data_IF_628504767411
#
_entry.id   IF_628504767411
#
_cell.length_a   1.000
_cell.length_b   1.000
_cell.length_c   1.000
_cell.angle_alpha   90.00
_cell.angle_beta   90.00
_cell.angle_gamma   90.00
#
_symmetry.space_group_name_H-M   'P 1'
#
loop_
_entity.id
_entity.type
_entity.pdbx_description
1 polymer ?
#
# COMPACT_ATOMS: atom_id res chain seq x y z
N UNK A 1 1.12 -35.12 -109.50
CA UNK A 1 1.19 -35.99 -108.48
C UNK A 1 2.20 -36.18 -107.53
N UNK A 2 3.28 -36.22 -107.53
CA UNK A 2 4.78 -36.38 -106.59
C UNK A 2 4.78 -35.24 -106.03
N UNK A 3 4.66 -33.87 -106.60
CA UNK A 3 5.00 -32.30 -106.12
C UNK A 3 3.84 -32.45 -104.90
N UNK A 4 2.91 -32.79 -105.24
CA UNK A 4 1.71 -32.41 -104.16
C UNK A 4 2.21 -33.05 -102.63
N UNK A 5 2.29 -33.81 -103.11
CA UNK A 5 2.53 -35.22 -101.86
C UNK A 5 3.66 -34.26 -101.11
N UNK A 6 5.20 -33.87 -101.60
CA UNK A 6 6.21 -33.37 -100.89
C UNK A 6 5.79 -31.89 -100.14
N UNK A 7 4.72 -31.38 -100.78
CA UNK A 7 4.10 -30.28 -100.42
C UNK A 7 3.61 -30.52 -99.00
N UNK A 8 2.42 -31.53 -99.33
CA UNK A 8 1.83 -32.60 -97.74
C UNK A 8 2.60 -32.89 -96.69
N UNK A 9 3.72 -33.13 -97.09
CA UNK A 9 5.09 -33.76 -96.03
C UNK A 9 5.56 -33.04 -95.51
N UNK A 10 6.14 -31.57 -96.28
CA UNK A 10 6.44 -30.49 -95.45
C UNK A 10 5.90 -30.08 -94.12
N UNK A 11 4.54 -29.84 -94.88
CA UNK A 11 3.50 -28.55 -93.74
C UNK A 11 2.84 -29.18 -92.45
N UNK A 12 3.35 -30.97 -92.55
CA UNK A 12 3.04 -32.18 -91.51
C UNK A 12 3.83 -32.05 -90.71
N UNK A 13 5.46 -30.93 -90.70
CA UNK A 13 6.57 -31.55 -89.57
C UNK A 13 7.09 -29.80 -88.93
N UNK A 14 5.84 -29.04 -89.31
CA UNK A 14 5.25 -27.74 -88.45
C UNK A 14 4.68 -27.36 -87.61
N UNK A 15 3.75 -28.64 -87.27
CA UNK A 15 3.54 -28.53 -85.52
C UNK A 15 3.60 -29.62 -84.89
N UNK A 16 5.21 -29.78 -84.68
CA UNK A 16 5.55 -30.87 -83.53
C UNK A 16 6.36 -29.68 -82.99
N UNK A 17 5.85 -29.49 -82.36
CA UNK A 17 5.95 -28.27 -80.96
C UNK A 17 6.44 -29.12 -79.69
N UNK A 18 7.84 -28.92 -79.58
CA UNK A 18 8.28 -29.56 -78.08
C UNK A 18 6.91 -29.95 -77.41
N UNK A 19 6.57 -31.12 -76.52
CA UNK A 19 5.72 -31.30 -75.76
C UNK A 19 6.39 -31.32 -74.23
N UNK A 20 5.70 -30.35 -73.31
CA UNK A 20 5.70 -30.55 -71.99
C UNK A 20 5.70 -32.19 -71.81
N UNK A 21 6.79 -32.12 -70.56
CA UNK A 21 7.08 -33.80 -70.37
C UNK A 21 5.46 -34.30 -68.94
N UNK A 22 4.48 -34.76 -69.38
CA UNK A 22 4.21 -35.76 -68.79
C UNK A 22 4.20 -37.10 -68.36
N UNK A 23 3.96 -37.02 -67.10
CA UNK A 23 4.22 -38.15 -66.28
C UNK A 23 2.56 -39.09 -66.14
N UNK A 24 1.81 -39.85 -66.36
CA UNK A 24 0.64 -40.70 -65.82
C UNK A 24 -0.35 -39.31 -66.52
N UNK A 25 0.09 -38.11 -67.60
CA UNK A 25 -1.13 -37.23 -68.03
C UNK A 25 -0.59 -37.40 -68.85
N UNK A 26 -1.78 -37.35 -70.39
CA UNK A 26 -1.89 -37.00 -71.70
C UNK A 26 -1.83 -35.33 -71.63
N UNK A 27 -2.17 -34.60 -70.88
CA UNK A 27 -2.46 -33.16 -71.37
C UNK A 27 -1.80 -32.57 -70.12
N UNK A 28 -0.34 -32.43 -70.58
CA UNK A 28 0.47 -31.64 -69.37
C UNK A 28 0.10 -30.61 -69.31
N UNK A 29 0.27 -29.70 -67.97
CA UNK A 29 -0.62 -28.07 -67.52
C UNK A 29 0.82 -27.11 -69.07
N UNK A 30 0.07 -26.34 -69.67
CA UNK A 30 0.38 -25.97 -70.40
C UNK A 30 1.80 -24.24 -69.82
N UNK A 31 1.45 -24.67 -68.86
CA UNK A 31 2.55 -23.57 -68.00
C UNK A 31 3.23 -24.82 -67.09
N UNK A 32 3.84 -26.21 -67.46
CA UNK A 32 4.63 -26.83 -66.57
C UNK A 32 5.84 -27.28 -67.49
N UNK A 33 7.11 -27.17 -67.35
CA UNK A 33 7.70 -28.00 -68.38
C UNK A 33 7.92 -29.98 -68.01
N UNK A 34 7.66 -30.47 -66.90
CA UNK A 34 7.01 -31.21 -66.02
C UNK A 34 5.74 -31.49 -65.78
N UNK A 35 4.81 -32.42 -65.75
CA UNK A 35 3.70 -32.44 -64.92
C UNK A 35 3.43 -34.01 -64.39
N UNK A 36 3.91 -34.10 -63.44
CA UNK A 36 3.55 -35.53 -62.53
C UNK A 36 2.18 -35.76 -62.05
N UNK A 37 1.37 -36.93 -62.66
CA UNK A 37 -0.01 -36.63 -62.20
C UNK A 37 -0.90 -38.25 -61.61
N UNK A 38 -0.62 -38.50 -60.18
CA UNK A 38 -1.37 -40.04 -59.63
C UNK A 38 -2.15 -39.40 -58.35
N UNK A 39 -2.47 -40.87 -58.16
CA UNK A 39 -3.35 -40.81 -56.81
C UNK A 39 -2.84 -41.49 -56.29
N UNK A 40 -1.64 -42.62 -56.33
CA UNK A 40 -1.15 -42.98 -55.16
C UNK A 40 0.19 -43.05 -54.96
N UNK A 41 1.17 -42.29 -55.35
CA UNK A 41 2.55 -41.83 -55.81
C UNK A 41 2.60 -40.35 -55.79
N UNK A 42 3.83 -40.11 -54.71
CA UNK A 42 4.38 -38.76 -54.76
C UNK A 42 5.35 -38.47 -55.13
N UNK A 43 5.83 -36.74 -55.60
CA UNK A 43 7.37 -36.49 -56.15
C UNK A 43 7.93 -37.00 -54.87
N UNK A 44 9.44 -37.94 -55.20
CA UNK A 44 10.63 -38.19 -54.25
C UNK A 44 11.28 -36.87 -54.67
N UNK A 45 11.90 -35.92 -54.35
CA UNK A 45 13.13 -34.98 -54.44
C UNK A 45 13.95 -35.81 -54.13
N UNK A 46 15.57 -35.41 -55.06
CA UNK A 46 16.46 -35.92 -54.04
C UNK A 46 16.33 -35.58 -52.62
N UNK A 47 16.85 -36.74 -51.98
CA UNK A 47 16.95 -36.48 -50.19
C UNK A 47 18.44 -36.40 -49.52
N UNK A 48 18.55 -35.70 -48.66
CA UNK A 48 20.43 -35.27 -48.32
C UNK A 48 20.62 -34.59 -47.34
N UNK A 49 20.90 -35.09 -46.06
CA UNK A 49 21.61 -34.62 -45.00
C UNK A 49 21.64 -33.02 -44.87
N UNK A 50 21.86 -31.82 -44.03
CA UNK A 50 21.99 -30.27 -44.38
C UNK A 50 23.53 -30.61 -44.59
N UNK A 51 24.48 -31.31 -44.20
CA UNK A 51 26.16 -31.39 -44.66
C UNK A 51 26.05 -32.14 -45.95
N UNK A 52 25.64 -32.88 -46.79
CA UNK A 52 25.26 -33.10 -48.16
C UNK A 52 25.24 -32.28 -48.70
N UNK A 53 23.87 -31.45 -48.62
CA UNK A 53 23.19 -30.10 -49.13
C UNK A 53 24.50 -29.46 -49.31
N UNK A 54 25.15 -28.57 -48.56
CA UNK A 54 25.72 -27.87 -48.03
C UNK A 54 27.20 -27.89 -48.89
N UNK A 55 27.80 -29.37 -49.20
CA UNK A 55 28.54 -29.70 -50.77
C UNK A 55 28.49 -29.47 -51.88
N UNK A 56 27.41 -29.29 -52.02
CA UNK A 56 26.32 -28.54 -53.57
C UNK A 56 27.18 -27.43 -53.88
N UNK A 57 28.76 -27.44 -54.82
CA UNK A 57 29.08 -26.07 -55.14
C UNK A 57 28.04 -25.73 -56.64
N UNK A 58 27.78 -24.19 -56.11
CA UNK A 58 27.96 -23.30 -56.86
C UNK A 58 25.75 -24.21 -57.34
N UNK A 59 24.87 -24.29 -56.68
CA UNK A 59 23.48 -24.63 -56.52
C UNK A 59 22.37 -24.05 -57.35
N UNK A 60 22.11 -24.26 -58.46
CA UNK A 60 21.38 -23.49 -59.39
C UNK A 60 20.14 -22.58 -58.37
N UNK A 61 19.49 -21.51 -59.08
CA UNK A 61 18.34 -20.75 -58.25
C UNK A 61 17.12 -21.62 -58.68
N UNK A 62 16.40 -22.10 -57.60
CA UNK A 62 15.28 -22.75 -57.80
C UNK A 62 15.77 -24.32 -57.65
N UNK A 63 16.36 -24.86 -57.41
CA UNK A 63 16.88 -26.41 -57.19
C UNK A 63 16.12 -26.64 -55.89
N UNK A 64 15.89 -27.57 -55.60
CA UNK A 64 14.68 -28.22 -54.75
C UNK A 64 15.07 -29.93 -54.18
N UNK A 65 15.29 -29.61 -52.71
CA UNK A 65 15.69 -31.17 -51.86
C UNK A 65 14.81 -31.41 -51.25
N UNK A 66 14.75 -32.23 -50.27
CA UNK A 66 14.19 -32.76 -49.17
C UNK A 66 15.70 -32.95 -48.70
N UNK A 67 15.24 -32.14 -47.28
CA UNK A 67 16.75 -32.09 -46.21
C UNK A 67 16.12 -33.69 -45.17
N UNK A 68 17.01 -34.21 -45.21
CA UNK A 68 16.52 -35.31 -43.80
C UNK A 68 16.76 -35.28 -42.52
N UNK A 69 17.83 -34.26 -42.23
CA UNK A 69 18.33 -33.64 -41.15
C UNK A 69 17.23 -32.66 -40.29
N UNK A 70 17.07 -31.94 -41.64
CA UNK A 70 15.42 -30.84 -40.50
C UNK A 70 14.29 -31.13 -41.30
N UNK A 71 13.80 -32.28 -41.80
CA UNK A 71 12.67 -32.76 -42.04
C UNK A 71 11.42 -32.17 -43.05
N UNK A 72 12.54 -30.86 -43.90
CA UNK A 72 12.02 -30.47 -44.38
C UNK A 72 12.22 -30.26 -45.78
N UNK A 73 11.01 -29.78 -47.08
CA UNK A 73 11.68 -29.35 -48.38
C UNK A 73 12.46 -27.94 -48.42
N UNK A 74 13.48 -27.86 -49.13
CA UNK A 74 14.50 -26.43 -49.31
C UNK A 74 14.69 -26.28 -50.80
N UNK A 75 15.08 -25.38 -50.79
CA UNK A 75 15.12 -24.50 -52.45
C UNK A 75 15.94 -23.53 -51.94
N UNK A 76 17.29 -23.81 -53.06
CA UNK A 76 18.51 -23.07 -53.09
C UNK A 76 17.28 -21.21 -54.03
N UNK A 77 17.28 -20.37 -53.01
CA UNK A 77 17.22 -18.92 -53.81
C UNK A 77 17.60 -18.18 -54.53
N UNK A 78 19.42 -18.47 -55.34
CA UNK A 78 20.28 -17.94 -55.20
C UNK A 78 21.40 -17.50 -54.18
N UNK A 79 20.95 -17.51 -52.89
CA UNK A 79 21.74 -16.73 -52.46
C UNK A 79 22.08 -18.05 -51.12
N UNK A 80 20.97 -18.31 -50.90
CA UNK A 80 21.30 -19.56 -49.15
C UNK A 80 20.01 -20.47 -50.26
N UNK A 81 19.81 -21.79 -48.98
CA UNK A 81 19.19 -22.58 -48.89
C UNK A 81 18.16 -21.97 -47.98
N UNK A 82 16.85 -22.33 -48.28
CA UNK A 82 15.42 -21.61 -47.83
C UNK A 82 14.92 -22.96 -47.72
N UNK A 83 14.30 -23.17 -46.34
CA UNK A 83 12.67 -24.00 -45.56
C UNK A 83 11.92 -23.42 -46.86
N UNK A 84 10.92 -24.65 -47.15
CA UNK A 84 9.82 -24.30 -47.94
C UNK A 84 8.57 -23.25 -47.43
N UNK A 85 8.97 -23.00 -45.91
CA UNK A 85 8.01 -21.92 -45.01
C UNK A 85 8.99 -20.36 -44.94
N UNK A 86 10.17 -20.59 -45.10
CA UNK A 86 10.93 -19.35 -45.50
C UNK A 86 10.74 -18.37 -46.21
N UNK A 87 10.82 -17.28 -46.14
CA UNK A 87 11.14 -16.02 -47.04
C UNK A 87 11.52 -15.27 -47.29
N UNK A 88 12.81 -14.99 -46.36
CA UNK A 88 14.63 -14.97 -46.52
C UNK A 88 15.28 -15.58 -45.86
N UNK A 89 16.43 -15.44 -46.66
CA UNK A 89 17.82 -16.02 -45.96
C UNK A 89 18.05 -15.43 -44.67
N UNK A 90 17.47 -14.28 -44.01
CA UNK A 90 17.93 -13.78 -42.58
C UNK A 90 16.51 -13.51 -41.92
N UNK A 91 15.41 -14.65 -42.18
CA UNK A 91 14.48 -15.07 -41.38
C UNK A 91 14.97 -15.60 -39.95
N UNK A 92 13.94 -14.81 -39.04
CA UNK A 92 14.29 -15.15 -37.41
C UNK A 92 13.44 -16.49 -36.96
N UNK A 93 14.21 -16.97 -36.64
CA UNK A 93 13.34 -18.14 -36.12
C UNK A 93 14.14 -18.39 -34.45
N UNK A 94 12.66 -18.17 -34.07
CA UNK A 94 12.78 -18.49 -32.19
C UNK A 94 11.78 -18.73 -31.59
N UNK A 95 11.69 -20.03 -30.76
CA UNK A 95 10.70 -19.72 -30.00
C UNK A 95 10.64 -19.19 -28.15
N UNK A 96 9.66 -19.06 -27.44
CA UNK A 96 9.56 -18.59 -26.95
C UNK A 96 9.17 -19.74 -25.44
N UNK A 97 9.70 -19.83 -24.20
CA UNK A 97 9.26 -21.01 -23.49
C UNK A 97 9.21 -20.37 -22.73
N UNK A 98 8.20 -20.52 -21.47
CA UNK A 98 8.12 -20.07 -20.16
C UNK A 98 8.57 -21.25 -19.27
N UNK A 99 8.88 -20.75 -18.05
CA UNK A 99 9.90 -21.62 -16.62
C UNK A 99 8.49 -22.30 -16.16
N UNK A 100 7.40 -21.71 -16.05
CA UNK A 100 6.31 -21.98 -15.56
C UNK A 100 5.13 -21.11 -16.85
N UNK A 101 4.12 -21.97 -16.44
CA UNK A 101 2.58 -21.18 -17.35
C UNK A 101 1.57 -20.46 -16.54
N UNK A 102 2.07 -21.07 -15.09
CA UNK A 102 0.84 -19.91 -14.10
C UNK A 102 2.00 -20.36 -12.67
N UNK A 103 1.19 -19.16 -12.17
CA UNK A 103 1.60 -18.94 -10.65
C UNK A 103 0.41 -18.11 -9.99
N UNK A 104 0.69 -17.88 -8.53
CA UNK A 104 -0.26 -17.57 -7.58
C UNK A 104 -0.05 -16.57 -6.59
N UNK A 105 0.19 -15.33 -6.61
CA UNK A 105 0.25 -14.67 -5.76
C UNK A 105 -1.02 -14.77 -4.26
N UNK A 106 0.05 -15.41 -3.58
CA UNK A 106 -0.37 -15.48 -1.72
C UNK A 106 -0.50 -14.18 -0.72
N UNK A 107 -1.27 -13.14 -1.06
CA UNK A 107 -1.18 -11.84 -0.71
C UNK A 107 -1.07 -11.74 1.09
N UNK A 108 -1.02 -13.31 1.33
CA UNK A 108 -0.27 -13.23 2.86
C UNK A 108 1.26 -13.53 3.15
N UNK A 109 2.06 -14.05 2.18
CA UNK A 109 3.15 -14.57 1.81
C UNK A 109 4.30 -13.43 0.85
N UNK A 110 3.25 -13.21 -0.09
CA UNK A 110 3.79 -12.03 -1.22
C UNK A 110 3.19 -11.06 -2.04
N UNK A 111 3.33 -10.47 -1.95
CA UNK A 111 2.81 -9.18 -3.11
C UNK A 111 3.29 -9.40 -4.69
N UNK A 112 4.55 -10.06 -4.74
CA UNK A 112 4.83 -10.47 -6.25
C UNK A 112 4.85 -11.78 -6.51
N UNK A 113 5.41 -11.73 -7.71
CA UNK A 113 5.75 -12.74 -8.74
C UNK A 113 6.79 -12.97 -9.64
N UNK A 114 7.69 -13.74 -10.04
CA UNK A 114 8.77 -13.60 -10.87
C UNK A 114 8.84 -14.49 -11.96
N UNK A 115 8.60 -14.53 -12.97
CA UNK A 115 8.75 -15.79 -13.40
C UNK A 115 9.75 -15.34 -15.11
N UNK A 116 10.12 -16.58 -15.41
CA UNK A 116 11.11 -16.52 -16.41
C UNK A 116 10.93 -16.80 -17.78
N UNK A 117 11.39 -16.31 -19.15
CA UNK A 117 11.05 -16.01 -20.17
C UNK A 117 12.20 -16.22 -20.81
N UNK A 118 12.47 -17.68 -21.53
CA UNK A 118 13.76 -17.96 -22.24
C UNK A 118 13.23 -17.89 -24.01
N UNK A 119 14.18 -17.19 -24.55
CA UNK A 119 13.99 -17.01 -25.87
C UNK A 119 14.93 -17.88 -26.77
N UNK A 120 15.16 -18.77 -27.44
CA UNK A 120 15.56 -19.67 -28.18
C UNK A 120 16.00 -19.79 -29.49
N UNK A 121 16.63 -18.86 -30.16
CA UNK A 121 16.54 -18.50 -31.76
C UNK A 121 17.84 -20.06 -32.67
N UNK A 122 17.24 -20.44 -33.69
CA UNK A 122 17.27 -21.61 -34.27
C UNK A 122 18.45 -21.45 -35.22
N UNK A 123 18.80 -20.28 -35.71
CA UNK A 123 19.29 -19.24 -37.03
C UNK A 123 20.59 -19.68 -36.95
N UNK A 124 21.62 -19.13 -37.88
CA UNK A 124 23.31 -18.55 -37.49
C UNK A 124 23.25 -17.44 -37.80
N UNK A 125 22.39 -16.30 -37.77
CA UNK A 125 22.74 -15.22 -37.44
C UNK A 125 22.08 -14.90 -36.17
N UNK A 126 22.36 -13.88 -35.32
CA UNK A 126 21.98 -13.31 -34.34
C UNK A 126 20.94 -12.29 -34.60
N UNK A 127 19.68 -12.41 -34.06
CA UNK A 127 18.83 -11.06 -34.30
C UNK A 127 18.07 -10.49 -32.94
N UNK A 128 17.92 -9.46 -33.20
CA UNK A 128 17.02 -8.53 -31.85
C UNK A 128 15.65 -8.92 -31.72
N UNK A 129 14.73 -9.53 -30.34
CA UNK A 129 13.59 -10.33 -30.05
C UNK A 129 13.56 -9.24 -29.18
N UNK A 130 11.76 -8.27 -29.61
CA UNK A 130 11.45 -7.48 -29.30
C UNK A 130 10.48 -7.83 -28.18
N UNK A 131 10.41 -8.13 -26.77
CA UNK A 131 8.93 -8.53 -26.36
C UNK A 131 8.08 -7.93 -25.68
N UNK A 132 6.72 -7.67 -25.39
CA UNK A 132 5.59 -6.80 -25.57
C UNK A 132 4.51 -7.93 -24.52
N UNK A 133 4.09 -6.91 -23.56
CA UNK A 133 2.78 -7.61 -22.58
C UNK A 133 1.41 -7.10 -23.16
N UNK A 134 0.32 -7.74 -22.82
CA UNK A 134 -0.60 -8.02 -23.05
C UNK A 134 -1.51 -8.53 -22.53
N UNK A 135 -2.24 -7.85 -21.81
CA UNK A 135 -2.87 -8.00 -20.77
C UNK A 135 -4.13 -7.09 -20.05
N UNK A 136 -5.08 -7.91 -19.40
CA UNK A 136 -5.98 -6.64 -18.51
C UNK A 136 -6.14 -7.09 -16.72
N UNK A 137 -4.94 -6.84 -16.45
CA UNK A 137 -4.34 -6.45 -15.16
C UNK A 137 -5.23 -5.89 -14.51
N UNK A 138 -5.66 -5.85 -12.83
CA UNK A 138 -5.91 -4.87 -12.14
C UNK A 138 -5.38 -3.56 -11.95
N UNK A 139 -6.40 -2.41 -11.48
CA UNK A 139 -5.24 -1.17 -11.59
C UNK A 139 -4.40 -0.68 -10.81
N UNK A 140 -4.18 -1.63 -9.73
CA UNK A 140 -3.05 -1.86 -8.65
C UNK A 140 -2.03 -2.93 -8.76
N UNK A 141 -2.09 -3.25 -10.08
CA UNK A 141 -1.02 -4.49 -10.48
C UNK A 141 -0.81 -4.12 -11.81
N UNK A 142 0.63 -4.30 -11.82
CA UNK A 142 1.83 -4.03 -12.67
C UNK A 142 2.74 -5.41 -12.81
N UNK A 143 3.33 -5.20 -14.29
CA UNK A 143 4.14 -6.25 -14.39
C UNK A 143 5.31 -5.92 -15.64
N UNK A 144 6.89 -5.88 -15.05
CA UNK A 144 7.39 -5.19 -15.78
C UNK A 144 8.55 -6.42 -16.02
N UNK A 145 9.36 -6.22 -17.15
CA UNK A 145 10.30 -6.81 -17.51
C UNK A 145 11.78 -6.33 -17.17
N UNK A 146 12.73 -7.33 -17.05
CA UNK A 146 14.20 -6.85 -16.62
C UNK A 146 14.80 -6.11 -18.29
N UNK A 147 13.78 -6.75 -19.29
CA UNK A 147 14.49 -6.20 -20.48
C UNK A 147 13.70 -6.54 -21.68
N UNK A 148 13.16 -5.26 -22.45
CA UNK A 148 12.23 -5.92 -23.66
C UNK A 148 13.05 -6.04 -24.77
N UNK A 149 14.14 -6.57 -24.59
CA UNK A 149 14.64 -6.60 -25.70
C UNK A 149 15.76 -8.09 -25.73
N UNK A 150 16.10 -9.24 -26.36
CA UNK A 150 16.99 -9.93 -26.33
C UNK A 150 17.93 -10.29 -27.80
N UNK A 151 18.78 -9.96 -27.83
CA UNK A 151 20.01 -10.08 -29.14
C UNK A 151 20.09 -12.21 -29.13
N UNK A 152 19.76 -12.62 -29.94
CA UNK A 152 20.19 -14.33 -29.88
C UNK A 152 19.18 -14.59 -29.04
N UNK A 153 19.92 -15.99 -28.42
CA UNK A 153 18.74 -16.72 -27.48
C UNK A 153 19.49 -16.51 -25.95
N UNK A 154 18.46 -15.74 -25.07
CA UNK A 154 18.62 -15.41 -23.58
C UNK A 154 17.00 -15.46 -22.43
N UNK A 155 17.18 -15.23 -21.48
CA UNK A 155 16.33 -15.00 -20.97
C UNK A 155 15.95 -13.43 -20.30
N UNK A 156 14.24 -13.60 -20.19
CA UNK A 156 14.02 -12.46 -19.50
C UNK A 156 13.62 -12.76 -18.17
N UNK A 157 13.55 -11.95 -16.98
CA UNK A 157 12.94 -11.78 -15.86
C UNK A 157 11.54 -11.35 -16.19
N UNK A 158 10.09 -11.65 -16.04
CA UNK A 158 8.83 -11.34 -16.01
C UNK A 158 8.85 -10.68 -14.42
N UNK A 159 8.48 -9.64 -14.22
CA UNK A 159 8.18 -9.47 -12.17
C UNK A 159 6.85 -8.97 -12.17
N UNK A 160 5.73 -9.36 -11.37
CA UNK A 160 4.46 -9.46 -11.25
C UNK A 160 4.08 -8.39 -10.02
N UNK A 161 3.36 -7.32 -9.37
CA UNK A 161 3.98 -6.76 -8.05
C UNK A 161 1.72 -6.15 -7.79
N UNK A 162 1.22 -6.58 -7.42
CA UNK A 162 -0.01 -6.33 -6.93
C UNK A 162 -0.06 -6.26 -5.59
N UNK A 163 -1.40 -5.30 -5.39
CA UNK A 163 -2.09 -4.98 -4.29
C UNK A 163 -2.82 -5.58 -3.52
N UNK A 164 -2.33 -5.59 -2.07
CA UNK A 164 -3.75 -6.75 -1.34
C UNK A 164 -5.39 -5.64 -1.56
N UNK A 165 -5.47 -4.56 -2.36
CA UNK A 165 -6.92 -4.21 -2.86
C UNK A 165 -7.57 -4.52 -4.51
N UNK A 166 -6.62 -4.94 -4.81
CA UNK A 166 -7.27 -5.20 -6.25
C UNK A 166 -7.94 -6.62 -5.71
N UNK A 167 -8.91 -6.60 -7.24
CA UNK A 167 -9.94 -7.49 -7.58
C UNK A 167 -9.15 -9.07 -7.32
N UNK A 168 -9.63 -10.24 -6.92
CA UNK A 168 -9.11 -11.27 -6.83
C UNK A 168 -9.29 -12.54 -7.78
N UNK A 169 -8.78 -13.22 -9.17
CA UNK A 169 -8.96 -13.89 -9.83
C UNK A 169 -7.95 -14.57 -10.80
N UNK A 170 -7.99 -14.85 -11.97
CA UNK A 170 -7.29 -15.19 -12.86
C UNK A 170 -6.81 -14.74 -13.45
N UNK A 171 -5.91 -13.93 -14.43
CA UNK A 171 -5.94 -12.86 -15.23
C UNK A 171 -4.80 -13.46 -16.46
N UNK A 172 -5.14 -13.74 -17.38
CA UNK A 172 -4.08 -14.27 -18.51
C UNK A 172 -2.69 -13.15 -19.03
N UNK A 173 -1.72 -13.19 -19.22
CA UNK A 173 -0.32 -12.31 -19.45
C UNK A 173 -0.03 -12.90 -20.69
N UNK A 174 -0.46 -12.74 -21.96
CA UNK A 174 0.15 -12.90 -23.16
C UNK A 174 1.50 -12.03 -23.49
N UNK A 175 2.46 -12.79 -23.48
CA UNK A 175 4.20 -12.73 -23.96
C UNK A 175 4.48 -12.60 -25.51
N UNK A 176 4.05 -11.73 -25.94
CA UNK A 176 4.34 -11.85 -27.55
C UNK A 176 5.84 -11.23 -27.67
N UNK A 177 6.67 -11.95 -28.46
CA UNK A 177 7.79 -11.70 -28.80
C UNK A 177 7.44 -11.45 -30.49
N UNK A 178 8.18 -10.60 -30.78
CA UNK A 178 8.89 -10.33 -32.40
C UNK A 178 9.78 -10.08 -33.03
N UNK A 179 10.46 -11.17 -34.09
CA UNK A 179 11.79 -11.09 -34.13
C UNK A 179 11.36 -10.92 -35.80
N UNK A 180 11.84 -9.85 -36.37
CA UNK A 180 11.96 -9.51 -37.69
C UNK A 180 10.12 -9.50 -38.30
N UNK A 181 10.09 -10.24 -38.94
CA UNK A 181 8.45 -10.77 -39.49
C UNK A 181 7.59 -11.90 -38.53
N UNK A 182 8.52 -12.71 -37.68
CA UNK A 182 8.23 -13.74 -36.91
C UNK A 182 7.86 -13.26 -35.74
N UNK A 183 6.50 -13.97 -34.93
CA UNK A 183 5.71 -13.57 -33.88
C UNK A 183 5.53 -14.49 -33.44
N UNK A 184 5.90 -15.04 -31.69
CA UNK A 184 5.81 -15.91 -31.35
C UNK A 184 4.67 -15.65 -29.80
N UNK A 185 4.03 -16.20 -29.35
CA UNK A 185 3.07 -15.68 -28.09
C UNK A 185 3.28 -16.79 -27.34
N UNK A 186 3.43 -16.80 -25.94
CA UNK A 186 3.02 -17.57 -24.98
C UNK A 186 2.15 -16.86 -23.54
N UNK A 187 0.95 -17.67 -23.22
CA UNK A 187 0.59 -16.87 -22.24
C UNK A 187 0.76 -17.48 -20.80
N UNK A 188 0.69 -16.28 -20.12
CA UNK A 188 1.14 -16.45 -18.27
C UNK A 188 -0.20 -16.60 -17.47
N UNK A 189 -0.76 -17.26 -16.82
CA UNK A 189 -1.80 -17.29 -16.25
C UNK A 189 -1.53 -16.55 -14.52
N UNK A 190 -1.49 -15.75 -14.32
CA UNK A 190 -1.43 -15.07 -12.60
C UNK A 190 -2.82 -15.13 -12.04
N UNK A 191 -2.56 -15.84 -11.12
CA UNK A 191 -3.53 -16.04 -9.91
C UNK A 191 -3.58 -14.86 -8.93
N UNK A 192 -4.36 -14.26 -8.46
CA UNK A 192 -4.44 -13.68 -7.30
C UNK A 192 -5.47 -14.26 -6.46
N UNK A 193 -5.30 -14.44 -5.47
CA UNK A 193 -6.06 -14.90 -4.10
C UNK A 193 -6.84 -13.67 -3.09
N UNK A 194 -7.86 -14.66 -2.97
CA UNK A 194 -8.99 -13.96 -2.56
C UNK A 194 -8.67 -13.40 -0.92
N UNK A 195 -9.02 -12.16 -0.68
CA UNK A 195 -8.67 -12.04 1.32
C UNK A 195 -10.10 -12.04 1.54
N UNK A 196 -10.44 -12.32 2.66
CA UNK A 196 -12.00 -11.74 3.60
C UNK A 196 -11.98 -10.17 3.23
N UNK A 197 -13.12 -9.99 2.67
CA UNK A 197 -13.86 -8.36 3.05
C UNK A 197 -14.60 -8.16 4.27
N UNK A 198 -14.33 -7.22 4.57
CA UNK A 198 -14.85 -6.36 5.92
C UNK A 198 -15.41 -5.36 5.24
N UNK A 199 -16.26 -5.18 5.68
CA UNK A 199 -17.25 -3.52 5.15
C UNK A 199 -17.89 -2.82 6.53
N UNK A 200 -17.37 -1.75 7.09
CA UNK A 200 -17.57 -0.59 8.03
C UNK A 200 -18.83 0.52 7.71
N UNK A 201 -20.12 -0.07 7.39
CA UNK A 201 -20.81 1.14 7.15
C UNK A 201 -21.93 1.65 8.21
N UNK A 202 -21.57 1.20 9.36
CA UNK A 202 -21.87 1.84 11.08
C UNK A 202 -20.82 2.64 11.40
N UNK A 203 -21.21 3.31 12.03
CA UNK A 203 -20.47 3.71 13.12
C UNK A 203 -20.31 3.11 14.56
N UNK A 204 -19.02 2.85 15.84
CA UNK A 204 -18.60 1.58 15.90
C UNK A 204 -17.35 2.13 17.14
N UNK A 205 -17.60 1.98 18.37
CA UNK A 205 -16.81 2.59 19.44
C UNK A 205 -15.96 0.95 19.63
N UNK A 206 -14.70 1.48 20.06
CA UNK A 206 -13.22 0.12 19.92
C UNK A 206 -13.43 -0.81 19.15
N UNK A 207 -13.34 -0.78 17.69
CA UNK A 207 -13.07 -1.57 16.84
C UNK A 207 -12.28 -2.47 16.48
N UNK A 208 -12.55 -3.86 16.61
CA UNK A 208 -11.57 -4.61 17.11
C UNK A 208 -11.92 -5.58 15.79
N UNK A 209 -11.45 -5.49 14.75
CA UNK A 209 -11.32 -6.14 13.03
C UNK A 209 -11.50 -7.82 13.53
N UNK A 210 -10.70 -8.09 14.39
CA UNK A 210 -10.59 -10.01 14.31
C UNK A 210 -11.89 -10.24 15.12
N UNK A 211 -12.12 -9.71 16.89
CA UNK A 211 -13.37 -10.41 17.43
C UNK A 211 -14.46 -9.75 16.51
N UNK A 212 -14.88 -8.52 15.98
CA UNK A 212 -15.98 -8.28 15.80
C UNK A 212 -16.26 -8.84 14.36
N UNK A 213 -16.09 -9.05 13.82
CA UNK A 213 -16.17 -10.01 12.30
C UNK A 213 -15.59 -11.83 12.24
N UNK A 214 -15.48 -12.11 13.49
CA UNK A 214 -14.97 -13.50 14.01
C UNK A 214 -14.32 -13.86 13.17
N UNK A 215 -12.89 -13.45 12.70
CA UNK A 215 -11.94 -13.84 11.88
C UNK A 215 -10.90 -14.65 12.37
N UNK A 216 -10.19 -15.52 11.73
CA UNK A 216 -9.22 -16.79 12.10
C UNK A 216 -8.27 -15.54 13.34
N UNK A 217 -7.58 -16.31 14.33
CA UNK A 217 -6.86 -15.49 15.24
C UNK A 217 -5.93 -16.28 14.74
N UNK A 218 -4.52 -16.43 16.37
CA UNK A 218 -3.40 -16.41 16.21
C UNK A 218 -2.99 -17.99 16.00
N UNK A 219 -1.78 -18.29 14.91
CA UNK A 219 -1.93 -19.93 14.21
C UNK A 219 -3.02 -19.92 13.39
N UNK A 220 -3.38 -19.20 12.36
CA UNK A 220 -3.84 -19.44 11.13
C UNK A 220 -4.10 -17.99 10.37
N UNK A 221 -2.87 -17.53 9.89
CA UNK A 221 -2.56 -16.58 8.62
C UNK A 221 -3.42 -16.32 8.03
N UNK A 222 -4.40 -15.19 8.07
CA UNK A 222 -5.13 -14.76 6.67
C UNK A 222 -4.53 -12.85 6.08
N UNK A 223 -5.19 -13.09 4.95
CA UNK A 223 -5.55 -11.84 3.96
C UNK A 223 -7.01 -11.13 4.40
N UNK A 224 -7.19 -10.28 4.94
CA UNK A 224 -8.15 -9.33 5.25
C UNK A 224 -8.39 -8.24 4.73
N UNK A 225 -9.04 -7.45 3.90
CA UNK A 225 -9.49 -6.15 3.33
C UNK A 225 -10.62 -5.30 4.55
N UNK A 226 -10.44 -4.33 5.10
CA UNK A 226 -11.27 -3.37 6.01
C UNK A 226 -11.50 -2.48 5.30
N UNK A 227 -13.11 -2.18 4.95
CA UNK A 227 -13.28 -0.78 3.98
C UNK A 227 -14.16 -0.16 5.02
N UNK A 228 -13.66 1.30 5.27
CA UNK A 228 -14.39 2.18 6.09
C UNK A 228 -15.35 3.03 5.44
N UNK A 229 -16.65 2.44 5.40
CA UNK A 229 -17.56 3.55 3.89
C UNK A 229 -17.53 4.82 4.41
N UNK A 230 -18.01 5.98 3.58
CA UNK A 230 -18.02 7.47 3.94
C UNK A 230 -19.09 7.14 4.71
N UNK A 231 -18.91 8.46 5.91
CA UNK A 231 -20.09 8.81 6.99
C UNK A 231 -19.94 7.91 8.27
N UNK A 232 -19.21 7.08 8.28
CA UNK A 232 -18.95 6.03 9.44
C UNK A 232 -17.84 6.65 10.00
N UNK A 233 -18.10 6.42 11.48
CA UNK A 233 -16.90 6.76 12.31
C UNK A 233 -17.16 5.55 13.32
N UNK A 234 -15.46 5.72 13.47
CA UNK A 234 -14.61 4.78 14.16
C UNK A 234 -13.98 5.20 15.50
N UNK A 235 -14.73 5.05 16.71
CA UNK A 235 -14.28 6.22 18.25
C UNK A 235 -13.56 5.36 18.99
N UNK A 236 -12.88 5.89 19.82
CA UNK A 236 -12.18 5.39 21.08
C UNK A 236 -13.71 5.90 21.98
N UNK A 237 -13.80 5.33 23.53
CA UNK A 237 -14.07 6.23 24.85
C UNK A 237 -13.45 5.63 25.96
N UNK A 238 -12.38 5.42 25.55
CA UNK A 238 -10.90 5.27 26.42
C UNK A 238 -9.89 5.40 26.35
N UNK A 239 -8.85 6.71 26.15
CA UNK A 239 -7.76 6.48 25.92
C UNK A 239 -7.04 5.72 25.74
N UNK A 240 -7.02 4.71 26.56
CA UNK A 240 -6.27 3.49 26.72
C UNK A 240 -6.54 2.31 25.65
N UNK A 241 -7.96 2.88 25.13
CA UNK A 241 -8.46 1.63 23.88
C UNK A 241 -7.93 2.24 22.86
N UNK A 242 -7.30 2.06 21.77
CA UNK A 242 -7.77 2.64 20.62
C UNK A 242 -9.11 2.31 19.68
N UNK A 243 -9.29 3.29 18.98
CA UNK A 243 -10.39 3.86 17.97
C UNK A 243 -10.47 2.51 17.27
N UNK A 244 -9.52 2.09 16.60
CA UNK A 244 -9.99 0.82 15.39
C UNK A 244 -8.23 -0.22 15.82
N UNK A 245 -8.25 -1.31 16.17
CA UNK A 245 -7.40 -2.31 16.45
C UNK A 245 -7.84 -3.63 14.95
N UNK A 246 -6.84 -3.82 14.62
CA UNK A 246 -6.83 -5.34 13.93
C UNK A 246 -6.85 -6.44 14.65
N UNK A 247 -6.79 -6.41 16.23
CA UNK A 247 -6.90 -7.11 17.38
C UNK A 247 -5.70 -8.68 17.30
N UNK A 248 -6.33 -9.62 17.58
CA UNK A 248 -5.55 -10.82 17.82
C UNK A 248 -5.48 -11.65 16.75
N UNK A 249 -4.78 -11.20 15.36
CA UNK A 249 -4.83 -11.97 14.41
C UNK A 249 -3.76 -12.41 14.25
N UNK A 250 -3.20 -13.96 13.72
CA UNK A 250 -2.00 -14.61 13.42
C UNK A 250 -1.11 -13.23 12.80
N UNK A 251 0.40 -13.30 13.57
CA UNK A 251 0.97 -11.77 12.96
C UNK A 251 1.59 -12.43 11.67
N UNK A 252 1.70 -13.50 11.08
CA UNK A 252 1.62 -13.65 9.49
C UNK A 252 0.76 -12.85 8.51
N UNK A 253 -0.36 -12.74 8.71
CA UNK A 253 -1.48 -12.18 8.24
C UNK A 253 -1.34 -10.46 7.83
N UNK A 254 -2.14 -10.16 6.97
CA UNK A 254 -2.14 -9.03 6.00
C UNK A 254 -3.34 -8.27 5.78
N UNK A 255 -3.09 -7.47 6.58
CA UNK A 255 -4.56 -5.98 6.59
C UNK A 255 -4.48 -5.55 5.48
N UNK A 256 -5.55 -5.10 4.14
CA UNK A 256 -5.75 -3.95 3.92
C UNK A 256 -6.79 -2.75 4.58
N UNK A 257 -6.32 -1.55 4.97
CA UNK A 257 -7.53 -0.45 5.48
C UNK A 257 -7.56 0.31 4.31
N UNK A 258 -8.93 0.11 3.74
CA UNK A 258 -9.09 1.29 2.84
C UNK A 258 -10.10 2.01 3.73
N UNK A 259 -9.91 3.32 4.25
CA UNK A 259 -10.22 4.59 4.94
C UNK A 259 -10.87 5.55 4.06
N UNK A 260 -12.04 5.42 4.13
CA UNK A 260 -12.69 7.08 3.58
C UNK A 260 -13.99 7.47 4.54
N UNK A 261 -13.81 7.38 6.03
CA UNK A 261 -14.66 7.28 6.94
C UNK A 261 -13.64 8.40 7.96
N UNK A 262 -13.79 8.28 9.01
CA UNK A 262 -13.58 9.42 10.04
C UNK A 262 -13.12 8.20 11.57
N UNK A 263 -11.86 8.05 11.25
CA UNK A 263 -11.09 6.97 12.67
C UNK A 263 -10.76 8.02 13.34
N UNK A 264 -11.12 8.32 15.14
CA UNK A 264 -10.97 8.95 15.69
C UNK A 264 -10.71 8.44 17.08
N UNK A 265 -9.88 8.94 17.85
CA UNK A 265 -9.33 8.43 19.51
C UNK A 265 -10.13 9.50 20.62
N UNK A 266 -10.09 8.52 21.60
CA UNK A 266 -10.43 9.70 22.42
C UNK A 266 -9.18 10.70 23.17
N UNK A 267 -9.33 11.44 23.77
CA UNK A 267 -8.21 12.50 23.84
C UNK A 267 -8.00 12.22 25.35
N UNK A 268 -7.22 12.41 26.08
CA UNK A 268 -6.06 12.15 27.08
C UNK A 268 -7.21 12.98 28.32
N UNK A 269 -8.05 12.86 29.58
CA UNK A 269 -8.61 13.43 30.61
C UNK A 269 -7.42 14.69 30.77
N UNK A 270 -7.92 15.88 31.01
CA UNK A 270 -7.37 16.94 32.17
C UNK A 270 -7.01 16.41 33.41
N UNK A 271 -5.98 16.51 34.01
CA UNK A 271 -5.72 15.89 34.94
C UNK A 271 -5.86 16.30 36.66
N UNK A 272 -6.67 15.83 37.50
CA UNK A 272 -7.57 15.84 38.65
C UNK A 272 -6.52 16.27 39.79
N UNK A 273 -7.20 16.97 40.30
CA UNK A 273 -6.37 17.44 41.64
C UNK A 273 -4.97 17.82 41.79
N UNK A 274 -3.94 17.23 42.73
CA UNK A 274 -2.39 17.31 42.67
C UNK A 274 -2.26 17.28 44.33
N UNK A 275 -0.75 16.36 44.40
CA UNK A 275 -0.56 16.65 45.41
C UNK A 275 0.18 18.02 45.87
N UNK A 276 0.41 18.11 47.71
CA UNK A 276 0.81 19.02 47.95
C UNK A 276 2.57 19.44 48.05
N UNK A 277 3.11 18.35 47.70
CA UNK A 277 4.78 18.05 47.38
C UNK A 277 5.14 18.14 45.31
N UNK A 278 4.02 17.79 44.45
CA UNK A 278 4.06 17.55 43.05
C UNK A 278 3.28 19.02 42.35
N UNK A 279 3.10 19.87 43.16
CA UNK A 279 1.68 20.73 42.64
C UNK A 279 0.98 20.53 41.70
N UNK A 280 0.44 19.48 41.08
CA UNK A 280 -0.08 18.73 40.61
C UNK A 280 -0.02 17.64 40.01
N UNK A 281 -0.53 16.76 39.15
CA UNK A 281 -0.83 15.92 38.58
C UNK A 281 -0.26 15.81 36.85
N UNK A 282 0.06 15.17 36.51
CA UNK A 282 0.06 15.25 34.78
C UNK A 282 -1.20 14.87 34.29
N UNK A 283 -1.11 15.47 32.90
CA UNK A 283 -2.56 15.07 32.52
C UNK A 283 -2.32 13.61 31.67
N UNK A 284 -3.87 13.17 31.53
CA UNK A 284 -3.53 11.69 30.82
C UNK A 284 -3.59 11.41 29.19
N UNK A 285 -2.56 10.62 28.98
CA UNK A 285 -2.36 10.63 27.57
C UNK A 285 -3.64 10.90 26.87
N UNK A 286 -3.36 10.96 25.35
CA UNK A 286 -4.33 10.85 24.14
C UNK A 286 -4.29 9.04 23.61
N UNK A 287 -5.26 8.80 23.11
CA UNK A 287 -5.80 7.55 23.01
C UNK A 287 -5.30 7.26 21.62
N UNK A 288 -4.43 6.35 20.69
CA UNK A 288 -4.12 5.49 19.33
C UNK A 288 -5.46 5.88 18.26
N UNK A 289 -5.42 6.26 17.63
CA UNK A 289 -6.39 5.85 16.64
C UNK A 289 -6.68 4.60 15.51
N UNK A 290 -5.39 3.93 15.59
CA UNK A 290 -5.35 2.86 14.55
C UNK A 290 -4.20 2.24 15.52
N UNK A 291 -4.20 1.04 15.82
CA UNK A 291 -3.21 -0.14 16.75
C UNK A 291 -3.43 -1.15 16.13
N UNK A 292 -2.07 -1.35 15.65
CA UNK A 292 -1.79 -2.53 14.44
C UNK A 292 -1.37 -3.69 14.54
N UNK A 293 -1.61 -4.78 14.78
CA UNK A 293 -1.34 -5.87 15.09
C UNK A 293 -0.40 -6.72 14.55
N UNK A 294 -0.15 -6.74 12.93
CA UNK A 294 0.26 -7.63 11.60
C UNK A 294 0.82 -6.35 10.63
N UNK A 295 1.21 -6.91 9.36
CA UNK A 295 1.84 -5.91 8.36
C UNK A 295 0.41 -5.72 7.71
N UNK A 296 0.38 -4.33 7.44
CA UNK A 296 -0.44 -3.56 6.92
C UNK A 296 -0.45 -2.58 6.02
N UNK A 297 -1.06 -2.74 4.65
CA UNK A 297 -1.89 -1.79 3.38
C UNK A 297 -2.67 -1.08 3.87
N UNK A 298 -2.44 0.54 3.96
CA UNK A 298 -3.14 1.10 4.32
C UNK A 298 -3.60 2.16 2.82
N UNK A 299 -4.91 2.61 2.49
CA UNK A 299 -4.86 3.21 1.67
C UNK A 299 -6.29 4.66 2.06
N UNK A 300 -6.05 6.09 2.38
CA UNK A 300 -6.52 6.79 3.46
C UNK A 300 -6.94 7.81 2.29
N UNK A 301 -8.70 8.09 2.71
CA UNK A 301 -9.23 8.83 1.81
C UNK A 301 -9.99 9.93 2.53
N UNK A 302 -10.02 8.93 3.81
CA UNK A 302 -10.86 9.67 5.17
C UNK A 302 -9.75 10.20 6.27
N UNK A 303 -9.85 10.26 7.37
CA UNK A 303 -9.46 10.92 8.42
C UNK A 303 -9.74 10.09 9.32
N UNK A 304 -8.19 10.09 10.02
CA UNK A 304 -7.17 9.37 11.06
C UNK A 304 -6.74 10.56 11.92
N UNK A 305 -7.44 10.33 13.37
CA UNK A 305 -7.00 11.00 14.43
C UNK A 305 -6.52 10.59 15.88
N UNK A 306 -5.34 10.87 16.02
CA UNK A 306 -4.54 10.13 16.94
C UNK A 306 -5.32 11.45 18.38
N UNK A 307 -5.52 10.65 19.76
CA UNK A 307 -6.52 11.68 20.97
C UNK A 307 -5.07 12.77 21.25
N UNK A 308 -5.62 14.07 21.58
CA UNK A 308 -4.70 15.19 22.13
C UNK A 308 -4.47 14.83 23.32
N UNK A 309 -3.77 15.03 24.13
CA UNK A 309 -2.80 14.52 25.36
C UNK A 309 -4.17 15.79 26.62
N UNK A 310 -3.92 15.10 27.29
CA UNK A 310 -4.78 15.88 28.42
C UNK A 310 -4.09 17.27 28.91
N UNK A 311 -4.35 18.12 29.41
CA UNK A 311 -3.60 19.22 30.12
C UNK A 311 -2.87 18.91 31.73
N UNK A 312 -2.05 19.27 32.49
CA UNK A 312 -1.55 18.96 33.45
C UNK A 312 -2.49 20.19 34.23
N UNK A 313 -2.59 19.26 35.83
CA UNK A 313 -3.43 20.44 37.29
C UNK A 313 -2.25 20.69 37.51
N UNK A 314 -2.69 21.94 38.48
CA UNK A 314 -1.73 22.55 39.44
C UNK A 314 -2.81 22.92 40.68
N UNK A 315 -1.64 23.10 41.90
CA UNK A 315 -1.90 22.34 43.01
C UNK A 315 -1.10 23.69 43.99
N UNK A 316 -1.00 23.95 44.85
CA UNK A 316 -0.72 24.93 46.13
C UNK A 316 -1.63 25.06 47.09
N UNK A 317 -0.40 24.11 48.45
CA UNK A 317 -1.11 25.00 49.36
C UNK A 317 -0.21 25.31 50.63
N UNK A 318 -0.51 25.91 50.99
CA UNK A 318 0.53 26.26 53.06
C UNK A 318 -0.39 26.99 53.75
N UNK A 319 0.32 26.63 54.83
CA UNK A 319 -0.38 27.25 56.20
C UNK A 319 0.61 28.20 56.94
N UNK A 320 -0.41 29.63 56.97
CA UNK A 320 0.18 30.70 57.28
C UNK A 320 -0.11 31.26 58.80
N UNK A 321 1.16 31.65 59.53
CA UNK A 321 0.94 31.69 60.70
C UNK A 321 0.37 33.63 61.06
N UNK A 322 -1.17 33.69 61.14
CA UNK A 322 -1.37 34.96 61.39
C UNK A 322 -1.82 35.53 62.69
N UNK A 323 -1.15 36.77 62.94
CA UNK A 323 -1.30 37.21 64.51
C UNK A 323 -2.79 37.36 64.85
N UNK A 324 -3.34 37.12 65.97
CA UNK A 324 -4.53 37.07 66.42
C UNK A 324 -5.52 36.13 65.87
N UNK A 325 -5.82 35.20 64.96
CA UNK A 325 -6.27 33.99 64.62
C UNK A 325 -5.47 32.56 64.36
N UNK A 326 -4.31 33.03 64.48
CA UNK A 326 -3.78 31.32 64.45
C UNK A 326 -3.46 31.07 63.25
N UNK A 327 -3.35 29.58 63.25
CA UNK A 327 -2.87 28.95 61.72
C UNK A 327 -3.89 29.62 60.82
N UNK A 328 -3.81 29.45 59.07
CA UNK A 328 -4.72 29.49 58.40
C UNK A 328 -4.21 28.68 57.44
N UNK A 329 -4.47 27.97 56.84
CA UNK A 329 -4.03 26.77 55.60
C UNK A 329 -4.71 27.06 54.40
N UNK A 330 -4.43 27.66 53.51
CA UNK A 330 -4.66 27.59 52.00
C UNK A 330 -4.53 26.30 51.05
N UNK A 331 -5.17 26.02 50.33
CA UNK A 331 -6.06 25.44 49.15
C UNK A 331 -6.07 25.90 48.12
N UNK A 332 -5.33 25.95 46.69
CA UNK A 332 -6.18 26.75 45.66
C UNK A 332 -5.18 25.74 44.36
N UNK A 333 -6.17 25.44 43.82
CA UNK A 333 -5.76 24.65 42.33
C UNK A 333 -6.82 24.97 41.31
N UNK A 334 -6.32 24.54 40.39
CA UNK A 334 -6.79 24.42 38.99
C UNK A 334 -6.80 22.82 38.36
N UNK A 335 -7.67 22.31 37.53
CA UNK A 335 -7.97 21.12 36.86
C UNK A 335 -7.04 21.15 35.31
N UNK A 336 -6.59 20.00 34.59
CA UNK A 336 -6.44 20.44 33.34
C UNK A 336 -7.13 20.78 32.01
N UNK A 337 -7.54 20.67 31.22
CA UNK A 337 -7.98 20.80 30.26
C UNK A 337 -7.81 19.70 29.45
N UNK A 338 -9.15 19.00 28.75
CA UNK A 338 -9.36 17.80 28.15
C UNK A 338 -8.88 17.88 27.01
N UNK A 339 -8.07 16.54 26.28
CA UNK A 339 -7.54 16.76 25.19
C UNK A 339 -8.79 15.85 23.71
N UNK A 340 -8.20 16.61 22.62
CA UNK A 340 -9.17 16.22 21.67
C UNK A 340 -9.41 14.95 21.24
N UNK A 341 -10.21 13.45 21.19
CA UNK A 341 -11.65 14.49 21.40
C UNK A 341 -12.35 13.99 22.31
N UNK A 342 -13.32 14.31 23.39
CA UNK A 342 -13.86 14.01 24.54
C UNK A 342 -13.51 14.20 25.55
N UNK A 343 -12.06 14.08 25.52
CA UNK A 343 -11.15 14.13 26.67
C UNK A 343 -12.18 15.11 28.46
N UNK A 344 -12.34 14.78 29.37
CA UNK A 344 -12.97 15.47 30.32
C UNK A 344 -11.68 16.25 30.80
N UNK A 345 -12.53 17.57 31.75
CA UNK A 345 -11.89 18.44 32.16
C UNK A 345 -11.26 17.81 33.46
N UNK A 346 -10.53 18.02 33.65
CA UNK A 346 -9.76 17.51 35.31
C UNK A 346 -10.88 18.45 36.61
N UNK A 347 -10.90 17.78 37.53
CA UNK A 347 -11.86 18.55 38.35
C UNK A 347 -11.04 18.61 39.79
N UNK A 348 -11.52 18.74 41.19
CA UNK A 348 -10.79 18.78 41.97
C UNK A 348 -10.05 17.39 43.10
N UNK A 349 -11.58 15.99 42.31
CA UNK A 349 -10.88 15.06 42.94
C UNK A 349 -11.40 14.59 43.88
N UNK A 350 -10.83 14.27 44.52
CA UNK A 350 -11.19 13.68 46.11
C UNK A 350 -10.54 14.61 47.41
N UNK A 351 -9.65 15.38 47.30
CA UNK A 351 -9.29 17.01 47.51
C UNK A 351 -9.84 17.81 47.77
N UNK A 352 -10.58 18.29 48.85
CA UNK A 352 -11.05 19.24 49.12
C UNK A 352 -10.46 20.57 49.10
N UNK A 353 -9.55 20.65 48.38
CA UNK A 353 -8.76 22.65 48.14
C UNK A 353 -10.43 23.52 48.14
N UNK A 354 -10.55 24.98 49.30
CA UNK A 354 -11.49 25.25 49.29
C UNK A 354 -11.58 26.34 48.45
N UNK A 355 -10.53 26.32 47.56
CA UNK A 355 -10.73 27.29 46.00
C UNK A 355 -10.31 26.30 45.06
N UNK A 356 -11.36 26.31 43.64
CA UNK A 356 -10.75 24.95 42.49
C UNK A 356 -11.61 25.65 41.40
N UNK A 357 -10.62 25.81 40.72
CA UNK A 357 -11.47 25.91 39.12
C UNK A 357 -11.33 24.79 38.23
N UNK A 358 -12.46 23.73 37.73
CA UNK A 358 -12.01 22.35 36.76
C UNK A 358 -11.80 22.90 35.62
N UNK A 359 -11.12 22.24 35.25
CA UNK A 359 -11.09 22.32 33.71
C UNK A 359 -11.86 21.94 32.91
N UNK A 360 -11.96 22.38 31.67
CA UNK A 360 -13.18 22.49 30.44
C UNK A 360 -12.97 21.02 29.49
N UNK A 361 -14.05 20.10 29.33
CA UNK A 361 -13.74 19.43 28.82
C UNK A 361 -13.69 19.92 27.09
N UNK A 362 -13.10 19.15 26.26
CA UNK A 362 -12.97 18.91 24.68
C UNK A 362 -14.52 18.23 24.14
N UNK A 363 -14.18 18.97 23.01
CA UNK A 363 -15.47 19.12 22.13
C UNK A 363 -15.29 17.94 21.23
N UNK A 364 -15.92 17.51 20.78
CA UNK A 364 -16.33 16.09 19.65
C UNK A 364 -16.26 16.50 18.01
N UNK A 365 -16.04 15.28 17.35
CA UNK A 365 -15.87 15.27 15.94
C UNK A 365 -15.21 16.21 15.46
N UNK A 366 -14.66 15.98 14.28
CA UNK A 366 -13.89 16.06 12.86
C UNK A 366 -13.34 17.76 13.35
N UNK A 367 -14.08 18.41 13.93
CA UNK A 367 -13.49 20.16 14.32
C UNK A 367 -13.45 20.25 16.23
N UNK A 368 -12.98 19.43 16.55
CA UNK A 368 -12.85 19.03 18.15
C UNK A 368 -11.85 20.30 18.44
N UNK A 369 -12.01 21.03 19.30
CA UNK A 369 -11.65 21.69 20.12
C UNK A 369 -11.24 21.48 21.68
N UNK A 370 -9.87 21.75 22.52
CA UNK A 370 -9.38 21.06 23.38
C UNK A 370 -10.26 21.93 24.39
N UNK A 371 -10.20 21.29 25.58
CA UNK A 371 -10.73 21.88 26.78
C UNK A 371 -9.84 23.18 27.35
N UNK A 372 -10.14 24.09 27.75
CA UNK A 372 -9.24 24.99 28.49
C UNK A 372 -9.30 24.11 30.05
N UNK A 373 -7.53 24.82 30.50
CA UNK A 373 -7.47 24.69 31.65
C UNK A 373 -8.08 25.84 32.84
N UNK A 374 -8.36 24.71 33.96
CA UNK A 374 -8.86 25.93 34.76
C UNK A 374 -8.87 26.87 35.04
N UNK A 375 -9.45 28.40 35.22
CA UNK A 375 -8.53 29.43 35.00
C UNK A 375 -8.84 30.25 36.95
N UNK A 376 -8.45 30.82 37.46
CA UNK A 376 -8.41 31.54 38.40
C UNK A 376 -6.97 32.44 38.64
N UNK A 377 -8.13 33.90 38.49
CA UNK A 377 -7.39 34.92 38.16
C UNK A 377 -7.97 36.54 38.52
N UNK A 378 -8.85 36.03 39.63
CA UNK A 378 -9.76 37.19 40.14
C UNK A 378 -9.44 36.79 41.91
N UNK A 379 -9.20 38.15 42.34
CA UNK A 379 -8.88 38.04 44.37
C UNK A 379 -10.00 37.83 44.87
N UNK A 380 -9.78 37.05 45.82
CA UNK A 380 -10.45 36.20 46.92
C UNK A 380 -10.27 36.43 48.32
N UNK A 381 -11.44 37.19 48.62
CA UNK A 381 -11.41 38.04 49.95
C UNK A 381 -12.01 36.88 50.84
N UNK A 382 -11.77 36.15 52.02
CA UNK A 382 -12.54 35.21 53.02
C UNK A 382 -12.07 35.99 54.39
N UNK A 383 -13.53 36.27 54.73
CA UNK A 383 -13.49 36.56 56.10
C UNK A 383 -12.83 35.91 57.56
N UNK A 384 -12.32 36.18 58.02
CA UNK A 384 -11.61 34.87 59.20
C UNK A 384 -11.73 36.00 60.69
N UNK A 385 -13.15 35.72 61.34
CA UNK A 385 -12.75 36.84 62.50
C UNK A 385 -12.87 38.23 62.03
N UNK A 386 -12.15 39.27 62.71
CA UNK A 386 -11.80 39.85 62.64
C UNK A 386 -10.87 40.98 61.39
N UNK A 387 -10.83 39.59 61.10
CA UNK A 387 -9.12 39.95 59.57
C UNK A 387 -9.76 39.21 58.19
N UNK A 388 -9.45 40.01 57.12
CA UNK A 388 -9.82 39.56 55.67
C UNK A 388 -8.60 39.44 55.33
N UNK A 389 -8.83 38.03 55.15
CA UNK A 389 -6.99 37.07 54.12
C UNK A 389 -7.51 37.67 52.54
N UNK A 390 -7.10 38.71 51.69
CA UNK A 390 -7.01 38.52 50.46
C UNK A 390 -5.73 37.62 49.67
N UNK A 391 -6.26 36.87 48.66
CA UNK A 391 -5.69 36.09 47.91
C UNK A 391 -5.50 36.61 46.31
N UNK A 392 -4.54 37.06 45.55
CA UNK A 392 -4.48 37.51 44.41
C UNK A 392 -3.89 36.13 43.95
N UNK A 393 -4.65 35.23 43.03
CA UNK A 393 -4.32 34.14 42.31
C UNK A 393 -3.98 34.47 40.53
N UNK A 394 -2.75 33.87 40.56
CA UNK A 394 -3.26 33.43 38.73
C UNK A 394 -2.54 32.00 38.54
N UNK A 395 -3.98 31.53 38.59
CA UNK A 395 -3.98 29.68 38.97
C UNK A 395 -4.55 29.28 37.52
N UNK A 396 -3.49 28.19 36.44
CA UNK A 396 -4.10 28.21 35.47
C UNK A 396 -3.70 26.51 35.12
N UNK A 397 -4.72 25.77 35.27
CA UNK A 397 -4.30 24.51 34.89
C UNK A 397 -3.57 24.77 33.57
N UNK A 398 -2.95 23.09 32.71
CA UNK A 398 -2.29 22.82 31.03
C UNK A 398 -4.13 23.01 30.43
N UNK A 399 -3.74 23.35 28.86
CA UNK A 399 -4.88 23.46 28.28
C UNK A 399 -4.78 21.90 27.83
N UNK A 400 -5.63 20.67 27.22
CA UNK A 400 -5.44 19.83 26.36
C UNK A 400 -4.98 20.63 25.24
N UNK A 401 -4.52 19.36 24.61
CA UNK A 401 -3.77 18.88 23.34
C UNK A 401 -4.78 18.71 21.99
N UNK A 402 -4.96 19.58 20.80
CA UNK A 402 -5.27 19.07 19.91
C UNK A 402 -5.11 17.75 19.14
N UNK A 403 -5.95 17.39 18.02
CA UNK A 403 -6.11 15.65 17.71
C UNK A 403 -4.01 15.86 17.73
N UNK A 404 -3.55 14.85 17.78
CA UNK A 404 -1.83 14.17 17.85
C UNK A 404 -0.94 15.46 18.46
N UNK A 405 -1.33 16.23 19.80
CA UNK A 405 -0.76 17.05 20.10
C UNK A 405 -0.52 16.99 21.60
N UNK A 406 0.53 17.22 22.09
CA UNK A 406 0.39 16.93 23.72
C UNK A 406 -0.19 18.03 24.38
N UNK A 407 -0.35 17.81 25.36
CA UNK A 407 -1.63 18.28 26.58
C UNK A 407 -0.30 19.29 26.84
N UNK A 408 -1.00 20.58 27.35
CA UNK A 408 -0.12 21.81 28.39
C UNK A 408 0.44 21.36 29.60
N UNK A 409 1.46 22.00 29.95
CA UNK A 409 1.74 22.43 31.66
C UNK A 409 1.20 23.50 31.96
N UNK A 410 0.43 23.81 33.29
CA UNK A 410 -0.76 24.99 34.32
C UNK A 410 1.24 25.68 34.26
N UNK A 411 0.16 26.83 35.18
CA UNK A 411 0.95 27.73 35.40
C UNK A 411 -0.21 28.19 36.77
N UNK A 412 0.89 28.36 37.96
CA UNK A 412 0.61 28.71 38.77
C UNK A 412 1.44 29.63 40.02
N UNK A 413 0.65 31.24 39.97
CA UNK A 413 1.03 32.02 41.25
C UNK A 413 0.41 32.83 42.10
N UNK A 414 0.60 33.16 43.13
CA UNK A 414 -0.45 33.03 44.10
C UNK A 414 0.22 33.93 44.82
N UNK A 415 -0.24 34.84 45.61
CA UNK A 415 -0.39 36.49 46.67
C UNK A 415 -0.83 35.94 47.57
N UNK A 416 -1.02 36.35 48.48
CA UNK A 416 -1.98 36.55 49.97
C UNK A 416 -1.44 37.17 50.91
N UNK A 417 -2.46 38.18 51.44
CA UNK A 417 -2.30 39.30 52.32
C UNK A 417 -3.63 38.79 53.16
N UNK A 418 -3.08 39.70 54.70
CA UNK A 418 -4.55 39.90 55.68
C UNK A 418 -4.29 40.84 56.50
N UNK A 419 -5.76 41.77 56.15
CA UNK A 419 -5.38 42.79 56.85
C UNK A 419 -6.32 42.48 57.98
N UNK A 420 -5.65 43.29 59.28
CA UNK A 420 -5.92 42.92 60.12
C UNK A 420 -6.39 44.18 61.08
N UNK A 421 -7.90 44.94 61.85
CA UNK A 421 -7.92 45.66 62.66
C UNK A 421 -7.31 46.13 63.66
N UNK A 422 -6.54 47.44 63.45
CA UNK A 422 -5.76 48.26 64.19
C UNK A 422 -4.00 47.84 63.89
N UNK A 423 -3.76 46.67 63.33
CA UNK A 423 -2.49 46.24 62.99
C UNK A 423 -2.18 46.86 61.58
N UNK A 424 -3.16 46.78 60.21
CA UNK A 424 -2.90 47.48 58.51
C UNK A 424 -2.76 45.64 58.16
N UNK A 425 -2.38 46.20 56.68
CA UNK A 425 -2.48 45.10 55.62
C UNK A 425 -1.16 44.64 56.28
N UNK A 426 -0.95 42.73 56.22
CA UNK A 426 0.73 42.17 56.54
C UNK A 426 0.40 41.27 55.02
N UNK A 427 1.59 41.29 54.32
CA UNK A 427 2.05 39.97 52.93
C UNK A 427 2.21 38.35 54.03
N UNK A 428 1.43 37.49 53.65
CA UNK A 428 1.63 36.60 53.90
C UNK A 428 3.06 35.91 52.65
N UNK A 429 3.70 35.08 53.65
CA UNK A 429 4.76 34.61 52.75
C UNK A 429 4.72 33.71 52.30
N UNK A 430 4.25 33.48 50.90
CA UNK A 430 3.92 32.28 49.83
C UNK A 430 5.32 31.41 49.48
N UNK A 431 5.87 30.36 49.94
CA UNK A 431 6.94 29.82 49.51
C UNK A 431 6.93 29.34 47.67
N UNK A 432 8.01 29.75 47.53
CA UNK A 432 8.60 29.92 46.37
C UNK A 432 7.93 27.86 45.80
N UNK A 433 7.83 28.46 44.49
CA UNK A 433 7.20 26.81 43.49
C UNK A 433 9.01 26.70 43.04
N UNK A 434 9.69 26.02 43.92
CA UNK A 434 10.80 25.39 43.38
C UNK A 434 10.65 24.27 42.59
N UNK A 435 10.06 23.63 42.67
CA UNK A 435 9.42 21.91 41.93
C UNK A 435 9.54 22.32 40.38
N UNK A 436 9.62 21.57 39.13
CA UNK A 436 8.90 21.74 37.79
C UNK A 436 7.20 21.32 37.79
N UNK A 437 6.81 22.16 37.18
CA UNK A 437 5.18 21.82 37.37
C UNK A 437 5.23 20.43 36.26
N UNK A 438 4.15 19.74 36.44
CA UNK A 438 3.95 18.24 35.86
C UNK A 438 3.34 19.00 34.50
N UNK A 439 3.66 17.77 33.35
CA UNK A 439 3.54 18.09 32.02
C UNK A 439 2.05 17.81 31.81
N UNK A 440 1.60 18.02 30.84
CA UNK A 440 0.63 17.39 29.86
C UNK A 440 0.74 15.80 29.28
N UNK A 441 -0.10 15.58 29.17
CA UNK A 441 -0.39 14.16 28.78
C UNK A 441 0.18 14.14 27.60
N UNK A 442 1.03 13.13 27.16
CA UNK A 442 1.41 13.07 25.72
C UNK A 442 0.37 12.70 24.77
N UNK A 443 0.37 12.79 23.45
CA UNK A 443 -0.40 13.00 22.13
C UNK A 443 -1.17 11.31 21.57
N UNK A 444 -2.00 10.59 21.50
CA UNK A 444 -1.88 9.50 20.51
C UNK A 444 -1.55 9.50 19.79
N UNK A 445 -1.17 8.19 18.92
CA UNK A 445 -0.97 8.16 17.52
C UNK A 445 -2.29 8.18 16.43
N UNK A 446 -1.56 8.78 15.62
CA UNK A 446 -2.62 8.58 14.30
C UNK A 446 -2.33 6.99 13.98
N UNK A 447 -1.59 6.38 13.88
CA UNK A 447 -0.88 5.24 13.81
C UNK A 447 0.06 4.48 14.18
N UNK A 448 -0.17 3.48 15.61
CA UNK A 448 0.39 2.87 15.99
C UNK A 448 0.42 1.69 15.52
N UNK A 449 1.90 0.98 15.14
CA UNK A 449 1.83 0.12 14.36
C UNK A 449 2.41 -1.31 15.33
N UNK A 450 2.90 -0.20 16.18
CA UNK A 450 3.54 -1.68 17.32
C UNK A 450 4.58 -2.25 16.66
N UNK A 451 5.57 -1.69 15.73
CA UNK A 451 6.78 -2.28 15.50
C UNK A 451 6.10 -3.11 14.28
N UNK A 452 4.94 -3.05 13.18
CA UNK A 452 4.90 -3.74 12.15
C UNK A 452 4.94 -2.93 11.09
N UNK A 453 4.90 -3.54 9.86
CA UNK A 453 5.11 -3.05 8.85
C UNK A 453 3.91 -2.33 7.83
N UNK A 454 3.72 -0.92 7.73
CA UNK A 454 2.72 -0.38 6.93
C UNK A 454 3.29 0.06 5.68
N UNK A 455 2.73 -0.10 4.57
CA UNK A 455 2.32 -0.02 3.40
C UNK A 455 1.20 1.06 3.33
N UNK A 456 1.90 2.40 2.48
CA UNK A 456 0.78 3.26 2.37
C UNK A 456 0.76 4.78 2.48
N UNK A 457 1.15 5.04 3.75
CA UNK A 457 1.83 5.86 4.72
C UNK A 457 3.16 5.48 5.22
N UNK A 458 3.86 6.75 5.35
CA UNK A 458 5.49 6.63 5.98
C UNK A 458 5.44 7.09 6.81
N UNK A 459 5.99 6.64 8.03
CA UNK A 459 6.46 7.30 9.28
C UNK A 459 6.89 9.11 9.17
N UNK A 460 6.21 9.47 10.24
CA UNK A 460 6.53 10.40 11.03
C UNK A 460 4.91 11.32 11.53
N UNK A 461 5.19 12.39 12.08
CA UNK A 461 4.33 13.45 12.63
C UNK A 461 3.43 13.95 11.66
N UNK A 462 1.99 13.80 11.79
CA UNK A 462 1.44 14.54 10.86
C UNK A 462 0.29 15.51 11.66
N UNK A 463 0.06 16.33 10.66
CA UNK A 463 -0.90 17.23 11.17
C UNK A 463 -2.04 17.91 9.83
N UNK A 464 -2.40 17.14 8.86
CA UNK A 464 -2.34 17.56 7.73
C UNK A 464 -4.14 17.69 8.20
N UNK A 465 -4.82 17.95 6.58
CA UNK A 465 -6.43 17.55 7.34
C UNK A 465 -7.26 16.10 7.39
N UNK A 466 -6.25 14.87 6.95
CA UNK A 466 -6.88 13.68 6.56
C UNK A 466 -6.22 13.09 7.82
N UNK A 467 -4.57 13.30 8.17
CA UNK A 467 -3.81 12.96 9.10
C UNK A 467 -3.48 13.39 10.37
N UNK A 468 -3.75 13.53 11.81
CA UNK A 468 -3.53 14.27 13.24
C UNK A 468 -2.90 12.88 14.05
N UNK A 469 -1.31 13.49 14.45
CA UNK A 469 -0.49 12.61 15.08
C UNK A 469 0.18 11.57 14.67
N UNK A 470 1.00 10.96 15.52
CA UNK A 470 2.33 10.58 15.10
C UNK A 470 1.89 9.28 14.27
N UNK A 471 2.70 8.70 13.22
CA UNK A 471 2.73 7.52 12.47
C UNK A 471 4.47 6.59 12.58
N UNK A 472 4.11 6.09 13.75
CA UNK A 472 5.35 5.20 14.14
C UNK A 472 4.77 3.81 15.20
N UNK A 473 5.78 4.13 16.03
CA UNK A 473 6.35 2.70 16.95
C UNK A 473 6.38 1.36 16.15
#
# INVERSE_FOLDING_TARGET
>A
MRILLTILFSVIVVFCSAQNVGINTNTPDSSAILHLESTEMGFLPPRMTTAERDAITLPADGLVIFNVTDSTLQYYNGECWMHSYQKSCDECFFNITLDTTSGTIDRILSDSLTFSITIDQSGTLTHTTSLFLLHSLPPLTTINLTQDTVLGSGSVDATVITSIFDTPGSYPIAIQGICNSSIQVEVFYLNIDSCYQVTINTSYTNYDLQSVNGLPGIGTPICVVADVEPGTTISSNDPTIPAFSSGALDGLSHVGIRNVGLIEAEGGDGATGGTLATFGNTGEDGGDALFLTTKTSIINTGYIFGGGGGGASVGFGATFSIPVIGSFTLGIGAGGGGGCADGAGGTSGAIPLPIWADGQNATNGLSAVPGEGGLLNVPISIPVGPVTITITPNVEGGDGGNYGIDGTSGNIFVSASATIPIVGTITLPVPPITVPLPSGGSAGYCINKNSNTLIGLPDGNYQTANEKGEIGN
#
